data_IF_802307415440
#
_entry.id   IF_802307415440
#
_cell.length_a   1.000
_cell.length_b   1.000
_cell.length_c   1.000
_cell.angle_alpha   90.00
_cell.angle_beta   90.00
_cell.angle_gamma   90.00
#
_symmetry.space_group_name_H-M   'P 1'
#
loop_
_entity.id
_entity.type
_entity.pdbx_description
1 polymer ?
#
# COMPACT_ATOMS: atom_id res chain seq x y z
N UNK A 1 14.10 28.70 14.02
CA UNK A 1 14.44 27.43 13.60
C UNK A 1 14.80 26.23 14.56
N UNK A 2 15.01 26.68 15.92
CA UNK A 2 15.35 25.70 16.76
C UNK A 2 14.25 24.92 17.50
N UNK A 3 12.80 25.52 17.80
CA UNK A 3 11.70 24.80 17.73
C UNK A 3 11.65 24.11 16.48
N UNK A 4 11.46 24.40 15.52
CA UNK A 4 11.20 22.84 14.32
C UNK A 4 11.68 21.77 14.24
N UNK A 5 13.51 22.25 14.60
CA UNK A 5 14.71 21.03 14.63
C UNK A 5 14.60 20.19 15.85
N UNK A 6 14.14 20.71 16.74
CA UNK A 6 13.33 20.15 18.32
C UNK A 6 12.30 19.16 18.13
N UNK A 7 10.84 19.21 17.28
CA UNK A 7 9.64 19.07 16.89
C UNK A 7 10.15 18.03 15.78
N UNK A 8 11.05 18.29 14.94
CA UNK A 8 10.92 17.11 13.74
C UNK A 8 11.86 16.00 14.32
N UNK A 9 13.15 16.21 15.58
CA UNK A 9 14.04 15.06 16.43
C UNK A 9 13.02 14.39 17.39
N UNK A 10 11.74 15.25 17.55
CA UNK A 10 11.00 14.82 18.68
C UNK A 10 10.23 13.80 17.84
N UNK A 11 10.16 14.02 16.50
CA UNK A 11 8.76 12.69 15.72
C UNK A 11 9.90 11.72 15.20
N UNK A 12 10.69 12.23 15.27
CA UNK A 12 11.71 11.04 14.42
C UNK A 12 12.32 10.56 15.40
N UNK A 13 12.60 10.37 16.92
CA UNK A 13 12.63 9.49 17.76
C UNK A 13 11.46 9.00 18.14
N UNK A 14 9.95 9.36 18.29
CA UNK A 14 8.59 8.67 18.50
C UNK A 14 8.72 7.60 17.35
N UNK A 15 9.11 7.79 15.77
CA UNK A 15 8.87 7.05 15.32
C UNK A 15 10.06 5.62 14.74
N UNK A 16 10.84 6.26 15.27
CA UNK A 16 12.24 5.03 15.92
C UNK A 16 11.39 3.95 17.00
N UNK A 17 10.97 4.90 18.26
CA UNK A 17 10.46 4.11 18.94
C UNK A 17 9.14 2.78 18.49
N UNK A 18 8.32 3.82 17.63
CA UNK A 18 7.47 2.74 16.84
C UNK A 18 7.52 1.75 16.06
N UNK A 19 8.67 1.51 15.77
CA UNK A 19 9.58 0.97 14.34
C UNK A 19 9.81 -0.54 15.42
N UNK A 20 10.46 0.28 16.76
CA UNK A 20 11.59 -0.93 17.20
C UNK A 20 10.26 -1.32 18.32
N UNK A 21 8.93 -0.95 18.72
CA UNK A 21 8.19 -1.83 19.55
C UNK A 21 7.53 -2.51 18.34
N UNK A 22 7.24 -2.51 16.81
CA UNK A 22 6.53 -3.23 16.17
C UNK A 22 7.62 -4.00 14.89
N UNK A 23 8.55 -4.19 15.86
CA UNK A 23 9.59 -5.21 15.17
C UNK A 23 9.45 -6.67 15.59
N UNK A 24 8.04 -6.60 16.51
CA UNK A 24 7.46 -8.17 16.67
C UNK A 24 7.45 -9.30 16.12
N UNK A 25 7.94 -10.28 16.11
CA UNK A 25 8.20 -11.43 14.33
C UNK A 25 6.59 -11.89 14.61
N UNK A 26 6.01 -11.61 13.57
CA UNK A 26 4.36 -12.22 13.20
C UNK A 26 4.77 -13.38 12.27
N UNK A 27 4.21 -14.54 12.51
CA UNK A 27 4.23 -15.51 11.88
C UNK A 27 2.95 -15.14 11.04
N UNK A 28 3.31 -15.48 9.40
CA UNK A 28 2.52 -15.28 8.16
C UNK A 28 2.71 -16.65 7.58
N UNK A 29 1.01 -17.40 7.74
CA UNK A 29 0.95 -18.57 6.98
C UNK A 29 0.30 -18.93 5.89
N UNK A 30 0.78 -18.84 4.79
CA UNK A 30 -0.53 -18.67 3.77
C UNK A 30 -0.61 -20.03 2.71
N UNK A 31 -2.07 -20.31 2.83
CA UNK A 31 -1.44 -21.87 2.49
C UNK A 31 -0.78 -23.14 2.78
N UNK A 32 0.30 -23.15 2.20
CA UNK A 32 1.46 -24.22 3.08
C UNK A 32 2.47 -23.38 3.63
N UNK A 33 2.41 -21.69 3.59
CA UNK A 33 3.85 -21.33 3.38
C UNK A 33 3.58 -20.52 5.06
N UNK A 34 5.40 -20.72 5.58
CA UNK A 34 5.17 -20.13 7.11
C UNK A 34 6.49 -18.86 7.12
N UNK A 35 5.85 -17.58 7.38
CA UNK A 35 6.84 -16.95 6.82
C UNK A 35 7.18 -16.01 8.60
N UNK A 36 8.28 -15.94 9.03
CA UNK A 36 8.14 -15.04 9.71
C UNK A 36 8.83 -13.44 9.73
N UNK A 37 8.12 -12.30 10.28
CA UNK A 37 8.52 -11.16 9.61
C UNK A 37 7.72 -10.49 10.09
N UNK A 38 8.79 -9.31 10.47
CA UNK A 38 8.43 -8.29 11.69
C UNK A 38 6.92 -7.51 11.15
N UNK A 39 6.21 -7.23 12.16
CA UNK A 39 4.75 -6.83 11.75
C UNK A 39 4.94 -5.81 11.04
N UNK A 40 5.59 -4.59 11.02
CA UNK A 40 5.85 -3.49 10.37
C UNK A 40 6.03 -3.66 8.93
N UNK A 41 6.58 -4.54 8.28
CA UNK A 41 7.25 -5.06 7.01
C UNK A 41 6.08 -5.30 6.32
N UNK A 42 5.22 -6.21 7.58
CA UNK A 42 3.67 -7.27 7.00
C UNK A 42 2.76 -6.02 6.70
N UNK A 43 2.35 -4.88 6.84
CA UNK A 43 1.77 -4.06 6.90
C UNK A 43 2.16 -3.15 5.94
N UNK A 44 3.26 -2.82 5.87
CA UNK A 44 3.76 -1.84 4.59
C UNK A 44 3.66 -2.85 3.02
N UNK A 45 4.02 -4.12 3.36
CA UNK A 45 3.64 -5.06 1.83
C UNK A 45 2.46 -5.18 1.86
N UNK A 46 1.24 -5.26 2.61
CA UNK A 46 -0.16 -5.62 2.27
C UNK A 46 -0.47 -4.06 1.65
N UNK A 47 -0.43 -3.25 2.79
CA UNK A 47 -0.78 -1.67 1.92
C UNK A 47 -0.05 -1.31 0.03
N UNK A 48 1.09 -1.53 -0.01
CA UNK A 48 1.51 -1.77 -1.34
C UNK A 48 0.70 -2.74 -2.08
N UNK A 49 0.61 -3.91 -1.94
CA UNK A 49 -0.07 -4.95 -2.70
C UNK A 49 -1.51 -4.30 -2.79
N UNK A 50 -2.08 -3.29 -1.59
CA UNK A 50 -3.82 -3.01 -1.99
C UNK A 50 -3.63 -1.63 -2.62
N UNK A 51 -2.64 -0.95 -2.81
CA UNK A 51 -2.61 -0.21 -3.94
C UNK A 51 -2.35 -0.21 -5.14
N UNK A 52 -1.21 -1.16 -5.31
CA UNK A 52 -1.17 -1.74 -6.70
C UNK A 52 -2.20 -2.39 -7.31
N UNK A 53 -2.91 -3.38 -6.31
CA UNK A 53 -4.05 -4.20 -7.11
C UNK A 53 -5.00 -2.69 -7.44
N UNK A 54 -5.22 -2.05 -6.44
CA UNK A 54 -6.62 -0.83 -6.50
C UNK A 54 -6.20 -0.44 -7.90
N UNK A 55 -4.94 0.47 -8.43
CA UNK A 55 -4.87 0.88 -9.28
C UNK A 55 -5.03 0.11 -10.20
N UNK A 56 -4.26 -1.01 -10.35
CA UNK A 56 -4.57 -2.12 -11.60
C UNK A 56 -6.32 -2.63 -12.02
N UNK A 57 -6.88 -2.66 -11.24
CA UNK A 57 -8.34 -2.48 -10.75
C UNK A 57 -8.85 -1.57 -11.70
N UNK A 58 -8.44 -0.33 -11.77
CA UNK A 58 -9.57 0.92 -12.04
C UNK A 58 -8.72 0.80 -13.33
N UNK A 59 -7.15 0.87 -13.38
CA UNK A 59 -7.12 1.09 -15.07
C UNK A 59 -7.87 -0.06 -15.88
N UNK A 60 -7.62 -1.20 -15.61
CA UNK A 60 -8.58 -1.83 -16.74
C UNK A 60 -10.46 -1.89 -16.41
N UNK A 61 -10.95 -1.30 -15.12
CA UNK A 61 -12.12 -1.03 -15.38
C UNK A 61 -12.55 0.53 -16.19
N UNK A 62 -11.71 1.06 -16.34
CA UNK A 62 -11.50 2.52 -17.10
C UNK A 62 -11.40 2.63 -18.53
N UNK A 63 -10.19 0.90 -18.83
CA UNK A 63 -9.67 0.70 -20.12
C UNK A 63 -11.29 0.23 -21.09
N UNK A 64 -12.16 -0.81 -20.36
CA UNK A 64 -13.17 -1.61 -20.45
C UNK A 64 -14.87 -0.22 -20.61
N UNK A 65 -14.73 0.56 -20.47
CA UNK A 65 -15.79 1.69 -20.37
C UNK A 65 -15.34 2.70 -21.78
N UNK A 66 -14.02 3.10 -21.83
CA UNK A 66 -13.78 3.56 -23.18
C UNK A 66 -13.57 2.62 -24.48
N UNK A 67 -14.00 1.60 -24.25
CA UNK A 67 -14.15 0.32 -25.41
C UNK A 67 -15.49 0.47 -25.56
N UNK A 68 -16.29 0.01 -24.93
CA UNK A 68 -17.58 0.31 -25.12
C UNK A 68 -18.33 1.37 -25.74
N UNK A 69 -17.61 2.71 -25.26
CA UNK A 69 -18.27 3.97 -25.58
C UNK A 69 -17.98 4.12 -27.36
N UNK A 70 -16.42 4.17 -27.29
CA UNK A 70 -16.27 4.23 -28.68
C UNK A 70 -16.87 2.87 -29.71
N UNK A 71 -17.35 1.42 -29.19
CA UNK A 71 -18.01 0.83 -30.06
C UNK A 71 -19.68 1.23 -30.78
N UNK A 72 -19.69 2.02 -29.53
CA UNK A 72 -21.41 2.23 -29.72
C UNK A 72 -21.45 3.59 -30.64
N UNK A 73 -20.39 4.21 -30.43
CA UNK A 73 -20.16 5.65 -31.80
C UNK A 73 -20.22 5.09 -32.97
N UNK A 74 -19.11 3.91 -33.85
CA UNK A 74 -18.80 3.38 -34.49
C UNK A 74 -20.20 2.14 -35.48
N UNK A 75 -21.44 2.74 -34.79
CA UNK A 75 -22.33 1.60 -34.81
C UNK A 75 -23.34 2.85 -35.21
N UNK A 76 -23.20 3.82 -35.00
CA UNK A 76 -24.55 5.04 -35.07
C UNK A 76 -24.16 6.04 -36.92
N UNK A 77 -23.15 5.48 -37.19
CA UNK A 77 -21.66 5.73 -38.51
C UNK A 77 -22.21 5.15 -39.45
#
# INVERSE_FOLDING_TARGET
MRVKVIIISIILFLFLIIILQNTQPVSLTLLAWNITLPFIVMLFATLIIGLVSGMVLSSLAFRKKRKSIIKVETRKS
#
